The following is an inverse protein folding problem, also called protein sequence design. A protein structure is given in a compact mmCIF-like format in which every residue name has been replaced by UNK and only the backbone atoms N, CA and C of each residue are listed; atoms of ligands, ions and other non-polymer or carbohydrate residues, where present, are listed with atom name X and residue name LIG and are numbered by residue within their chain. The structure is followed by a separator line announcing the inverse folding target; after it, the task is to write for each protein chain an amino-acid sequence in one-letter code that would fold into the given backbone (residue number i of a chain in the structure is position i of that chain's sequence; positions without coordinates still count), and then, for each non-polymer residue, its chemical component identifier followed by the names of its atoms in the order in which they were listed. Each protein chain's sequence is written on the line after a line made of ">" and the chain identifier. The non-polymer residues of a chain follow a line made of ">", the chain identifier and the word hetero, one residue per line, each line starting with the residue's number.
data_IF_425846355653
#
_entry.id   IF_425846355653
#
_cell.length_a   1.000
_cell.length_b   1.000
_cell.length_c   1.000
_cell.angle_alpha   90.00
_cell.angle_beta   90.00
_cell.angle_gamma   90.00
#
_symmetry.space_group_name_H-M   'P 1'
#
loop_
_entity.id
_entity.type
_entity.pdbx_description
1 polymer ?
#
# COMPACT_ATOMS: atom_id res chain seq x y z
N UNK A 1 -7.38 -9.91 -39.10
CA UNK A 1 -6.96 -9.62 -40.13
C UNK A 1 -5.96 -11.02 -41.16
N UNK A 2 -6.89 -11.23 -42.08
CA UNK A 2 -6.46 -12.09 -42.18
C UNK A 2 -5.23 -12.02 -44.02
N UNK A 3 -3.96 -12.03 -43.71
CA UNK A 3 -3.05 -12.31 -44.71
C UNK A 3 -3.49 -13.25 -45.70
N UNK A 4 -3.96 -13.07 -46.76
CA UNK A 4 -4.27 -14.33 -47.71
C UNK A 4 -2.75 -14.49 -47.96
N UNK A 5 -2.33 -16.03 -48.30
CA UNK A 5 -1.53 -16.26 -48.38
C UNK A 5 -1.64 -16.72 -50.05
N UNK A 6 -0.61 -15.68 -50.85
CA UNK A 6 -1.00 -16.07 -52.42
C UNK A 6 -0.40 -17.42 -52.77
N UNK A 7 -1.11 -18.35 -53.67
CA UNK A 7 -1.22 -19.23 -53.65
C UNK A 7 0.37 -19.51 -54.98
N UNK A 8 0.88 -20.71 -54.86
CA UNK A 8 2.20 -20.45 -55.14
C UNK A 8 1.88 -20.71 -56.47
N UNK A 9 2.47 -19.81 -57.92
CA UNK A 9 2.22 -19.62 -59.34
C UNK A 9 3.17 -21.14 -59.70
N UNK A 10 2.16 -21.79 -59.98
CA UNK A 10 2.25 -23.27 -60.24
C UNK A 10 2.51 -23.09 -62.23
N UNK A 11 3.71 -23.02 -62.32
CA UNK A 11 4.42 -22.61 -63.82
C UNK A 11 3.81 -23.90 -64.60
N UNK A 12 2.79 -23.70 -65.14
CA UNK A 12 2.73 -25.24 -66.15
C UNK A 12 3.37 -24.45 -67.63
N UNK A 13 4.60 -24.53 -67.87
CA UNK A 13 5.13 -24.54 -68.58
C UNK A 13 4.53 -25.74 -69.91
N UNK A 14 3.58 -25.31 -70.75
CA UNK A 14 2.96 -25.89 -72.04
C UNK A 14 4.59 -26.60 -72.63
N UNK A 15 4.93 -27.85 -72.81
CA UNK A 15 5.70 -28.58 -73.94
C UNK A 15 5.20 -28.75 -75.05
N UNK A 16 5.64 -28.30 -76.22
CA UNK A 16 5.09 -28.05 -77.39
C UNK A 16 5.39 -29.77 -77.75
N UNK A 17 4.52 -30.42 -78.25
CA UNK A 17 5.28 -31.57 -78.77
C UNK A 17 5.76 -31.32 -79.79
N UNK A 18 6.97 -31.01 -80.32
CA UNK A 18 7.14 -30.88 -82.09
C UNK A 18 8.92 -31.84 -82.03
N UNK A 19 8.51 -32.34 -83.06
CA UNK A 19 9.61 -33.77 -83.79
C UNK A 19 10.97 -33.08 -83.85
N UNK A 20 12.15 -33.99 -83.39
CA UNK A 20 12.95 -34.41 -83.77
C UNK A 20 13.74 -33.01 -84.42
N UNK A 21 15.16 -32.52 -83.50
CA UNK A 21 15.96 -31.84 -83.79
C UNK A 21 16.74 -31.23 -83.04
N UNK A 22 18.30 -31.26 -82.58
CA UNK A 22 18.65 -30.75 -81.73
C UNK A 22 18.03 -29.41 -81.44
N UNK A 23 17.26 -28.91 -80.44
CA UNK A 23 17.67 -27.51 -80.28
C UNK A 23 17.85 -27.94 -78.48
N UNK A 24 19.02 -28.20 -78.08
CA UNK A 24 19.63 -27.38 -76.86
C UNK A 24 18.90 -26.11 -76.76
N UNK A 25 18.34 -26.24 -76.04
CA UNK A 25 17.56 -24.52 -75.52
C UNK A 25 18.47 -23.42 -75.14
N UNK A 26 18.99 -22.87 -75.82
CA UNK A 26 20.38 -21.77 -75.82
C UNK A 26 19.30 -21.21 -74.60
N UNK A 27 19.35 -21.25 -73.28
CA UNK A 27 19.19 -20.33 -72.03
C UNK A 27 20.33 -19.03 -72.73
N UNK A 28 19.60 -17.90 -72.79
CA UNK A 28 20.65 -16.96 -73.08
C UNK A 28 21.79 -16.62 -71.74
N UNK A 29 22.95 -16.78 -71.68
CA UNK A 29 23.81 -16.63 -71.04
C UNK A 29 23.75 -15.21 -70.04
N UNK A 30 23.00 -14.00 -70.53
CA UNK A 30 22.51 -12.89 -69.88
C UNK A 30 21.65 -13.13 -69.12
N UNK A 31 21.09 -14.32 -68.96
CA UNK A 31 19.52 -14.69 -67.82
C UNK A 31 20.73 -15.81 -66.61
N UNK A 32 21.46 -16.00 -67.12
CA UNK A 32 22.15 -16.98 -65.85
C UNK A 32 22.61 -16.33 -64.66
N UNK A 33 22.58 -15.07 -64.26
CA UNK A 33 22.51 -14.41 -63.36
C UNK A 33 21.35 -14.57 -62.33
N UNK A 34 20.35 -14.38 -63.10
CA UNK A 34 18.59 -14.70 -62.45
C UNK A 34 18.02 -16.32 -62.16
N UNK A 35 19.21 -17.08 -62.97
CA UNK A 35 19.02 -18.55 -62.22
C UNK A 35 18.93 -19.00 -60.70
N UNK A 36 20.58 -18.22 -60.66
CA UNK A 36 21.37 -18.40 -58.88
C UNK A 36 20.36 -17.73 -58.32
N UNK A 37 19.58 -16.93 -57.99
CA UNK A 37 18.97 -16.39 -57.31
C UNK A 37 18.08 -16.96 -57.24
N UNK A 38 17.16 -17.25 -57.93
CA UNK A 38 16.29 -17.76 -58.05
C UNK A 38 16.45 -19.35 -57.56
N UNK A 39 17.50 -19.76 -57.11
CA UNK A 39 17.65 -21.01 -56.65
C UNK A 39 17.27 -20.80 -55.12
N UNK A 40 18.87 -19.51 -54.47
CA UNK A 40 18.58 -18.80 -53.41
C UNK A 40 17.35 -18.71 -52.90
N UNK A 41 16.39 -17.98 -54.05
CA UNK A 41 14.83 -18.18 -53.15
C UNK A 41 14.13 -19.00 -53.06
N UNK A 42 14.02 -20.06 -53.76
CA UNK A 42 13.84 -21.49 -53.52
C UNK A 42 14.04 -21.93 -51.96
N UNK A 43 15.79 -22.13 -51.91
CA UNK A 43 16.18 -22.53 -50.89
C UNK A 43 15.88 -21.33 -49.59
N UNK A 44 15.51 -20.25 -49.28
CA UNK A 44 15.31 -19.29 -48.33
C UNK A 44 14.04 -19.97 -47.97
N UNK A 45 12.60 -19.82 -49.34
CA UNK A 45 11.58 -20.11 -48.86
C UNK A 45 11.53 -21.57 -48.43
N UNK A 46 11.91 -22.43 -48.35
CA UNK A 46 11.78 -23.53 -47.66
C UNK A 46 12.47 -23.37 -46.84
N UNK A 47 13.60 -22.52 -46.55
CA UNK A 47 13.79 -22.67 -45.20
C UNK A 47 13.15 -22.21 -44.02
N UNK A 48 12.32 -20.91 -44.32
CA UNK A 48 11.13 -20.05 -44.03
C UNK A 48 10.37 -21.16 -43.65
N UNK A 49 9.63 -21.59 -44.86
CA UNK A 49 8.38 -22.77 -44.30
C UNK A 49 8.69 -23.63 -42.95
N UNK A 50 10.39 -24.25 -42.91
CA UNK A 50 10.78 -25.46 -42.21
C UNK A 50 10.42 -24.75 -40.64
N UNK A 51 11.09 -23.36 -41.03
CA UNK A 51 11.03 -22.68 -39.79
C UNK A 51 9.60 -22.50 -39.00
N UNK A 52 8.83 -21.86 -39.91
CA UNK A 52 7.04 -21.61 -39.57
C UNK A 52 6.49 -23.04 -39.38
N UNK A 53 6.67 -24.00 -39.64
CA UNK A 53 5.93 -25.53 -39.28
C UNK A 53 6.71 -25.68 -37.89
N UNK A 54 7.28 -25.22 -37.28
CA UNK A 54 8.14 -25.55 -36.18
C UNK A 54 8.41 -25.06 -35.27
N UNK A 55 8.01 -25.21 -34.02
CA UNK A 55 8.02 -24.24 -33.05
C UNK A 55 9.11 -23.94 -32.21
N UNK A 56 9.69 -25.24 -32.14
CA UNK A 56 11.06 -25.07 -31.59
C UNK A 56 12.43 -24.78 -32.24
N UNK A 57 11.90 -24.82 -33.57
CA UNK A 57 13.09 -24.16 -34.49
C UNK A 57 13.13 -22.49 -34.56
N UNK A 58 11.45 -22.11 -34.40
CA UNK A 58 11.49 -21.12 -34.19
C UNK A 58 12.48 -20.25 -32.92
N UNK A 59 11.50 -21.00 -32.09
CA UNK A 59 12.65 -20.66 -30.73
C UNK A 59 13.78 -21.05 -30.48
N UNK A 60 14.80 -21.67 -31.74
CA UNK A 60 15.89 -21.45 -31.32
C UNK A 60 16.78 -20.76 -32.33
N UNK A 61 15.83 -20.05 -33.68
CA UNK A 61 16.24 -18.71 -34.04
C UNK A 61 16.24 -17.65 -33.28
N UNK A 62 15.30 -17.50 -31.96
CA UNK A 62 14.95 -16.04 -31.24
C UNK A 62 16.14 -16.38 -30.39
N UNK A 63 16.13 -17.46 -29.46
CA UNK A 63 17.52 -17.57 -28.90
C UNK A 63 19.17 -17.22 -29.63
N UNK A 64 18.73 -17.44 -30.71
CA UNK A 64 20.21 -17.37 -31.29
C UNK A 64 20.57 -15.69 -31.36
N UNK A 65 19.62 -14.57 -31.87
CA UNK A 65 19.03 -13.52 -31.93
C UNK A 65 19.27 -13.05 -30.96
N UNK A 66 18.66 -12.99 -29.54
CA UNK A 66 18.90 -12.64 -28.24
C UNK A 66 20.40 -12.72 -27.85
N UNK A 67 21.05 -14.22 -28.19
CA UNK A 67 22.64 -14.36 -27.88
C UNK A 67 23.50 -13.37 -28.76
N UNK A 68 22.91 -13.23 -30.15
CA UNK A 68 23.53 -12.04 -30.68
C UNK A 68 23.88 -10.26 -30.22
N UNK A 69 22.47 -10.04 -30.52
CA UNK A 69 22.21 -8.97 -29.30
C UNK A 69 22.85 -9.00 -27.99
N UNK A 70 23.08 -10.41 -27.05
CA UNK A 70 24.07 -10.05 -25.98
C UNK A 70 25.65 -10.25 -26.24
N UNK A 71 26.00 -10.88 -26.97
CA UNK A 71 27.42 -10.79 -27.83
C UNK A 71 27.57 -9.01 -27.79
N UNK A 72 26.18 -8.45 -28.68
CA UNK A 72 26.78 -7.11 -29.52
C UNK A 72 26.60 -5.78 -28.30
N UNK A 73 25.82 -6.04 -27.06
CA UNK A 73 25.74 -4.94 -26.34
C UNK A 73 25.80 -5.21 -25.15
N UNK A 74 26.07 -6.53 -24.75
CA UNK A 74 25.94 -7.26 -23.50
C UNK A 74 27.17 -7.28 -22.59
N UNK A 75 28.44 -6.58 -23.25
CA UNK A 75 29.48 -6.04 -22.46
C UNK A 75 29.46 -5.48 -21.33
N UNK A 76 30.02 -5.88 -20.30
CA UNK A 76 30.68 -4.52 -18.91
C UNK A 76 31.61 -3.65 -19.70
N UNK A 77 32.23 -3.47 -20.24
CA UNK A 77 33.29 -2.86 -21.31
C UNK A 77 32.13 -1.77 -21.97
N UNK A 78 31.56 -2.66 -23.03
CA UNK A 78 31.27 -1.44 -23.98
C UNK A 78 29.49 -1.26 -23.45
N UNK A 79 28.76 -1.21 -22.18
CA UNK A 79 27.43 -0.78 -22.16
C UNK A 79 27.61 -0.99 -20.13
N UNK A 80 28.67 -0.60 -19.57
CA UNK A 80 28.27 -0.77 -18.10
C UNK A 80 27.11 -0.76 -17.33
N UNK A 81 26.58 -1.37 -16.84
CA UNK A 81 24.95 -1.23 -16.35
C UNK A 81 25.25 0.15 -14.88
N UNK A 82 24.60 0.63 -15.25
CA UNK A 82 24.37 1.90 -14.13
C UNK A 82 23.65 1.78 -13.20
N UNK A 83 22.13 0.52 -13.31
CA UNK A 83 21.03 0.23 -12.51
C UNK A 83 21.51 -0.72 -11.67
N UNK A 84 22.07 0.00 -10.18
CA UNK A 84 21.76 -0.94 -8.95
C UNK A 84 20.57 -1.97 -8.88
N UNK A 85 20.92 -3.36 -8.71
CA UNK A 85 19.45 -3.70 -8.18
C UNK A 85 19.62 -3.64 -6.40
N UNK A 86 18.90 -2.82 -5.61
CA UNK A 86 18.85 -2.89 -4.65
C UNK A 86 18.44 -4.70 -4.03
N UNK A 87 18.90 -4.91 -3.02
CA UNK A 87 18.17 -6.10 -2.54
C UNK A 87 17.25 -5.61 -1.66
N UNK A 88 16.35 -6.83 -1.84
CA UNK A 88 14.47 -7.01 -1.62
C UNK A 88 15.00 -6.65 -0.21
N UNK A 89 15.59 -6.81 0.70
CA UNK A 89 15.93 -6.76 2.58
C UNK A 89 16.07 -5.30 2.72
N UNK A 90 15.73 -4.55 1.58
CA UNK A 90 15.15 -2.71 1.77
C UNK A 90 14.29 -2.25 1.08
N UNK A 91 13.13 -3.17 1.00
CA UNK A 91 11.92 -2.88 0.93
C UNK A 91 11.40 -1.78 2.12
N UNK A 92 11.43 -0.67 2.03
CA UNK A 92 11.08 0.30 2.87
C UNK A 92 9.58 0.17 2.96
N UNK A 93 8.70 -0.89 3.95
CA UNK A 93 7.64 -0.98 4.18
C UNK A 93 7.08 0.57 4.78
N UNK A 94 5.75 1.17 3.95
CA UNK A 94 5.76 2.53 4.47
C UNK A 94 4.57 2.06 5.25
N UNK A 95 4.71 2.49 6.38
CA UNK A 95 3.50 2.36 6.92
C UNK A 95 2.19 3.12 6.97
N UNK A 96 0.72 3.17 7.45
CA UNK A 96 0.16 3.94 6.52
C UNK A 96 0.33 4.96 7.85
N UNK A 97 0.83 5.06 8.71
CA UNK A 97 1.31 6.30 9.21
C UNK A 97 2.54 7.35 8.55
N UNK A 98 2.95 7.05 7.52
CA UNK A 98 4.04 7.56 7.09
C UNK A 98 3.16 8.58 5.86
N UNK A 99 2.18 8.28 5.29
CA UNK A 99 0.81 8.88 4.81
C UNK A 99 0.25 9.77 5.68
N UNK A 100 0.63 10.06 6.97
CA UNK A 100 -0.33 11.21 7.67
C UNK A 100 0.50 12.54 7.74
N UNK A 101 0.26 13.75 7.48
CA UNK A 101 0.57 14.72 7.73
C UNK A 101 0.82 15.34 8.81
N UNK A 102 1.56 15.02 9.35
CA UNK A 102 1.75 15.40 11.03
C UNK A 102 1.22 17.24 10.95
N UNK A 103 0.70 17.26 11.86
CA UNK A 103 0.02 19.11 12.02
C UNK A 103 -0.41 18.89 13.48
N UNK A 104 0.08 19.77 13.89
CA UNK A 104 -0.31 20.11 15.75
C UNK A 104 -1.63 20.38 15.70
N UNK A 105 -2.37 19.49 16.58
CA UNK A 105 -4.07 19.87 16.68
C UNK A 105 -4.30 19.55 17.76
N UNK A 106 -5.60 20.24 17.99
CA UNK A 106 -6.55 19.95 19.60
C UNK A 106 -7.56 18.51 19.25
N UNK A 107 -8.24 17.54 20.46
CA UNK A 107 -9.05 17.16 20.38
C UNK A 107 -9.50 17.46 21.20
N UNK A 108 -11.28 17.66 21.25
CA UNK A 108 -11.90 17.98 22.18
C UNK A 108 -13.26 16.81 22.08
N UNK A 109 -13.05 16.41 23.71
CA UNK A 109 -14.27 15.28 24.36
C UNK A 109 -15.38 15.82 25.19
N UNK A 110 -16.53 15.49 24.30
CA UNK A 110 -17.40 15.81 25.52
C UNK A 110 -17.97 14.90 26.57
N UNK A 111 -18.55 15.60 27.15
CA UNK A 111 -19.20 14.40 28.22
C UNK A 111 -20.32 13.21 27.74
N UNK A 112 -20.55 13.75 26.78
CA UNK A 112 -22.05 12.87 25.86
C UNK A 112 -21.11 11.96 25.12
N UNK A 113 -20.36 12.04 25.07
CA UNK A 113 -19.30 11.37 24.09
C UNK A 113 -19.20 11.81 22.76
N UNK A 114 -19.12 12.74 22.57
CA UNK A 114 -18.76 13.29 21.17
C UNK A 114 -17.30 13.72 21.26
N UNK A 115 -16.85 13.64 20.01
CA UNK A 115 -15.51 13.98 19.64
C UNK A 115 -14.84 14.71 18.47
N UNK A 116 -13.87 15.72 18.11
CA UNK A 116 -14.17 16.79 17.50
C UNK A 116 -12.27 16.82 17.15
N UNK A 117 -12.00 17.03 16.55
CA UNK A 117 -10.54 17.66 16.22
C UNK A 117 -10.23 19.24 15.36
N UNK A 118 -9.89 19.70 15.94
CA UNK A 118 -9.33 21.52 15.42
C UNK A 118 -8.13 21.59 15.75
N UNK A 119 -7.46 22.28 14.69
CA UNK A 119 -6.31 23.29 14.08
C UNK A 119 -5.46 23.58 15.63
N UNK A 120 -6.27 24.76 15.92
CA UNK A 120 -6.82 25.67 16.73
C UNK A 120 -8.33 25.73 17.32
N UNK A 121 -7.31 26.03 19.21
CA UNK A 121 -9.00 26.87 19.93
C UNK A 121 -8.33 27.45 20.51
N UNK A 122 -8.74 28.69 20.41
CA UNK A 122 -8.35 30.18 21.02
C UNK A 122 -9.30 30.20 22.02
N UNK A 123 -10.16 29.60 22.34
CA UNK A 123 -10.86 30.37 23.63
C UNK A 123 -11.75 28.56 23.84
N UNK A 124 -11.72 27.99 24.72
CA UNK A 124 -12.38 26.53 24.83
C UNK A 124 -13.80 26.86 24.86
N UNK A 125 -14.36 27.94 25.88
CA UNK A 125 -15.93 28.87 26.26
C UNK A 125 -16.54 28.73 25.00
N UNK A 126 -15.82 29.27 23.73
CA UNK A 126 -16.76 29.51 22.52
C UNK A 126 -16.83 28.51 21.84
N UNK A 127 -16.23 27.31 21.92
CA UNK A 127 -16.52 25.99 21.54
C UNK A 127 -17.95 25.54 21.41
N UNK A 128 -18.41 25.04 19.78
CA UNK A 128 -19.70 24.69 19.56
C UNK A 128 -20.30 23.62 20.28
N UNK A 129 -20.83 23.09 20.89
CA UNK A 129 -21.04 22.33 22.12
C UNK A 129 -22.94 22.03 21.64
N UNK A 130 -23.38 20.57 21.56
CA UNK A 130 -24.54 20.19 21.52
C UNK A 130 -24.86 21.17 23.17
N UNK A 131 -26.63 21.30 23.03
CA UNK A 131 -27.26 22.40 23.74
C UNK A 131 -27.10 20.92 25.18
N UNK A 132 -26.94 21.53 25.96
CA UNK A 132 -26.98 20.36 27.45
C UNK A 132 -25.82 19.97 27.74
N UNK A 133 -24.81 19.76 26.47
CA UNK A 133 -23.50 18.90 26.63
C UNK A 133 -22.70 19.65 27.87
N UNK A 134 -21.65 19.42 28.11
CA UNK A 134 -20.21 19.73 28.55
C UNK A 134 -19.29 19.25 28.19
N UNK A 135 -17.92 20.24 28.23
CA UNK A 135 -16.66 19.73 27.54
C UNK A 135 -15.85 18.57 29.12
N UNK A 136 -15.70 17.43 28.38
CA UNK A 136 -15.29 16.28 29.38
C UNK A 136 -13.49 16.85 29.85
N UNK A 137 -12.78 16.89 28.54
CA UNK A 137 -11.49 17.45 28.19
C UNK A 137 -11.03 17.77 27.07
N UNK A 138 -9.66 18.72 26.98
CA UNK A 138 -9.10 19.12 26.22
C UNK A 138 -7.38 18.43 25.65
N UNK A 139 -7.15 17.80 24.25
CA UNK A 139 -6.35 17.39 24.57
C UNK A 139 -5.33 17.66 23.25
N UNK A 140 -4.14 17.95 23.80
CA UNK A 140 -3.37 18.75 22.32
C UNK A 140 -2.48 17.57 21.75
N UNK A 141 -2.12 16.92 20.32
CA UNK A 141 -1.35 16.17 19.65
C UNK A 141 -1.02 16.39 18.53
N UNK A 142 0.00 15.79 18.21
CA UNK A 142 0.47 15.40 16.46
C UNK A 142 -1.09 14.64 15.79
N UNK A 143 -1.48 14.95 14.73
CA UNK A 143 -2.26 13.96 13.76
C UNK A 143 -1.69 12.67 14.06
N UNK A 144 -0.08 12.40 13.76
CA UNK A 144 0.58 10.87 13.94
C UNK A 144 0.12 10.21 15.46
N UNK A 145 -0.42 11.15 16.07
CA UNK A 145 -0.38 10.49 17.96
C UNK A 145 -1.73 9.89 18.25
N UNK A 146 -1.49 9.05 19.30
CA UNK A 146 -2.63 8.54 19.57
C UNK A 146 -3.58 9.16 20.85
N UNK A 147 -5.22 8.98 20.75
CA UNK A 147 -5.63 9.14 21.86
C UNK A 147 -5.83 8.19 22.64
N UNK A 148 -6.27 7.60 23.77
CA UNK A 148 -7.02 6.62 24.63
C UNK A 148 -8.28 7.23 25.10
N UNK A 149 -9.03 6.79 25.03
CA UNK A 149 -10.63 7.15 25.75
C UNK A 149 -10.98 5.99 26.66
N UNK A 150 -11.27 6.30 27.89
CA UNK A 150 -11.47 5.29 28.94
C UNK A 150 -12.98 5.21 29.54
N UNK A 151 -14.25 3.74 29.28
CA UNK A 151 -14.77 3.93 29.47
C UNK A 151 -15.03 3.86 31.33
N UNK A 152 -16.64 3.91 31.36
CA UNK A 152 -16.66 3.68 32.75
C UNK A 152 -17.02 2.28 33.04
N UNK A 153 -16.78 1.24 31.96
CA UNK A 153 -16.83 -0.55 31.99
C UNK A 153 -15.67 -1.16 32.06
N UNK A 154 -14.17 -0.16 32.27
CA UNK A 154 -13.32 -0.30 32.03
C UNK A 154 -12.32 -0.83 30.56
N UNK A 155 -13.30 -0.04 29.93
CA UNK A 155 -12.47 -0.35 28.19
C UNK A 155 -12.09 0.69 28.07
N UNK A 156 -10.68 0.03 27.61
CA UNK A 156 -9.99 1.76 26.64
C UNK A 156 -9.94 1.62 25.68
N UNK A 157 -10.44 2.82 24.77
CA UNK A 157 -10.43 2.70 23.35
C UNK A 157 -9.18 3.59 22.48
N UNK A 158 -8.65 3.31 21.60
CA UNK A 158 -7.33 4.21 21.38
C UNK A 158 -7.39 4.00 19.69
N UNK A 159 -7.61 5.54 19.39
CA UNK A 159 -7.49 5.88 18.12
C UNK A 159 -6.17 6.80 17.46
N UNK A 160 -6.17 6.87 16.43
CA UNK A 160 -5.46 8.28 15.87
C UNK A 160 -5.97 9.78 15.81
N UNK A 161 -5.25 10.26 16.10
CA UNK A 161 -5.84 11.67 16.07
C UNK A 161 -6.40 12.05 14.81
N UNK A 162 -5.32 11.62 14.15
CA UNK A 162 -6.01 12.07 12.10
C UNK A 162 -7.63 11.09 12.26
N UNK A 163 -7.75 10.06 12.65
CA UNK A 163 -9.16 9.20 12.51
C UNK A 163 -10.25 10.58 13.38
N UNK A 164 -9.66 11.03 14.13
CA UNK A 164 -11.09 12.10 14.81
C UNK A 164 -11.59 13.10 14.08
N UNK A 165 -12.67 13.21 13.45
CA UNK A 165 -13.27 14.25 12.39
C UNK A 165 -12.65 15.48 12.75
N UNK A 166 -12.08 16.91 11.63
CA UNK A 166 -11.80 17.27 11.78
C UNK A 166 -13.02 18.38 11.28
N UNK A 167 -13.84 19.40 12.73
CA UNK A 167 -14.48 20.00 12.78
C UNK A 167 -14.82 21.20 13.42
N UNK A 168 -15.12 22.08 13.01
CA UNK A 168 -15.45 23.39 13.85
C UNK A 168 -17.17 23.57 14.47
N UNK A 169 -18.08 22.81 14.37
CA UNK A 169 -19.30 21.75 14.56
C UNK A 169 -19.43 21.54 15.57
N UNK A 170 -20.09 20.76 15.62
CA UNK A 170 -20.72 19.74 17.23
C UNK A 170 -19.80 18.36 17.45
N UNK A 171 -19.13 18.07 16.48
CA UNK A 171 -18.15 17.24 16.39
C UNK A 171 -19.06 16.08 15.73
N UNK A 172 -18.42 14.39 16.58
CA UNK A 172 -19.50 13.23 15.83
C UNK A 172 -19.50 12.16 17.23
N UNK A 173 -19.88 11.73 16.89
CA UNK A 173 -20.17 10.50 18.26
C UNK A 173 -19.25 9.31 17.95
N UNK A 174 -18.10 9.33 19.33
CA UNK A 174 -17.06 8.55 19.41
C UNK A 174 -17.75 6.66 18.84
N UNK A 175 -19.29 6.72 18.89
CA UNK A 175 -19.84 5.40 18.56
C UNK A 175 -19.39 5.18 17.18
N UNK A 176 -19.13 6.30 16.08
CA UNK A 176 -18.40 5.63 14.90
C UNK A 176 -17.55 5.05 14.78
N UNK A 177 -16.11 5.53 15.93
CA UNK A 177 -14.81 5.03 15.78
C UNK A 177 -14.99 3.62 16.29
N UNK A 178 -15.68 3.50 17.55
CA UNK A 178 -15.84 2.43 18.06
C UNK A 178 -17.49 1.52 18.65
N UNK A 179 -17.20 0.64 18.80
CA UNK A 179 -18.26 0.05 19.34
C UNK A 179 -18.82 -0.59 20.98
N UNK A 180 -19.09 0.62 21.68
CA UNK A 180 -19.57 0.77 22.63
C UNK A 180 -20.87 -0.19 23.27
N UNK A 181 -21.02 -0.50 24.14
CA UNK A 181 -22.23 -1.32 24.71
C UNK A 181 -23.11 -0.05 25.64
N UNK A 182 -24.69 -0.49 26.18
CA UNK A 182 -25.22 0.13 26.44
C UNK A 182 -25.23 0.86 27.55
N UNK A 183 -25.30 1.93 28.00
CA UNK A 183 -25.18 2.92 29.25
C UNK A 183 -23.07 2.82 29.44
N UNK A 184 -22.77 2.68 28.47
CA UNK A 184 -20.98 2.31 28.07
C UNK A 184 -20.74 3.93 27.86
N UNK A 185 -19.87 4.62 28.97
CA UNK A 185 -19.64 5.84 28.65
C UNK A 185 -18.32 6.86 29.06
N UNK A 186 -17.77 7.56 28.04
CA UNK A 186 -16.23 7.76 28.19
C UNK A 186 -16.59 8.98 29.64
N UNK A 187 -15.09 8.59 30.81
CA UNK A 187 -14.95 9.10 31.71
C UNK A 187 -14.00 9.59 31.98
N UNK A 188 -12.86 8.92 30.73
CA UNK A 188 -11.82 10.55 30.94
C UNK A 188 -11.36 9.93 29.67
N UNK A 189 -10.39 10.98 29.05
CA UNK A 189 -9.19 10.47 27.86
C UNK A 189 -7.82 11.16 27.76
N UNK A 190 -6.63 10.61 27.44
CA UNK A 190 -5.19 11.11 27.50
C UNK A 190 -4.84 10.78 25.91
N UNK A 191 -3.91 12.16 25.85
CA UNK A 191 -3.35 12.22 24.71
C UNK A 191 -1.90 10.98 24.99
N UNK A 192 -1.69 10.14 23.71
CA UNK A 192 -0.61 9.33 24.25
C UNK A 192 0.57 10.00 23.65
N UNK A 193 0.63 11.46 22.92
CA UNK A 193 1.75 12.43 22.16
C UNK A 193 3.19 11.86 22.96
N UNK A 194 4.21 11.47 22.92
CA UNK A 194 5.63 11.37 23.33
C UNK A 194 5.60 12.91 23.93
N UNK A 195 4.80 13.93 23.50
CA UNK A 195 5.47 15.76 24.12
C UNK A 195 4.71 15.82 25.75
N UNK A 196 3.48 15.10 25.11
CA UNK A 196 2.04 15.14 26.43
C UNK A 196 2.47 14.86 27.58
N UNK A 197 3.36 13.49 27.59
CA UNK A 197 3.53 12.28 27.84
C UNK A 197 4.85 12.80 28.74
N UNK A 198 5.47 13.25 28.16
CA UNK A 198 7.27 14.00 28.79
C UNK A 198 7.27 14.39 29.77
N UNK A 199 6.14 15.20 30.37
CA UNK A 199 5.99 15.66 31.49
C UNK A 199 5.49 14.82 33.07
N UNK A 200 5.46 13.77 33.08
CA UNK A 200 4.70 12.66 33.53
C UNK A 200 6.15 11.69 33.86
N UNK A 201 7.05 11.59 32.83
CA UNK A 201 8.28 10.93 32.90
C UNK A 201 9.58 11.24 33.13
N UNK A 202 9.58 12.66 33.58
CA UNK A 202 10.59 13.11 34.23
C UNK A 202 11.39 12.62 35.00
N UNK A 203 12.57 11.93 34.94
CA UNK A 203 13.51 11.92 36.05
C UNK A 203 13.47 10.07 36.25
N UNK A 204 14.43 9.58 35.55
CA UNK A 204 15.99 9.01 35.84
C UNK A 204 16.46 8.41 34.53
N UNK A 205 18.21 8.69 34.63
CA UNK A 205 18.70 8.25 34.04
C UNK A 205 18.77 7.04 33.95
N UNK A 206 18.46 6.33 32.73
CA UNK A 206 17.91 4.73 32.39
C UNK A 206 16.70 4.64 31.53
N UNK A 207 16.38 3.66 30.76
CA UNK A 207 14.50 3.19 30.34
C UNK A 207 14.01 3.74 31.03
N UNK A 208 13.29 5.07 30.06
CA UNK A 208 11.67 5.73 31.07
C UNK A 208 11.16 4.67 31.61
N UNK A 209 10.64 4.76 32.73
CA UNK A 209 9.67 3.65 33.61
C UNK A 209 8.48 4.08 32.60
N UNK A 210 7.92 2.80 32.60
CA UNK A 210 6.32 2.84 31.54
C UNK A 210 5.57 3.73 32.50
N UNK A 211 4.86 4.45 31.54
CA UNK A 211 3.37 5.08 31.91
C UNK A 211 2.81 4.65 32.02
N UNK A 212 2.26 5.01 33.25
CA UNK A 212 0.82 4.29 34.39
C UNK A 212 -0.45 5.42 34.26
N UNK A 213 -1.37 4.78 34.81
CA UNK A 213 -2.70 5.95 34.72
C UNK A 213 -3.07 5.05 36.53
N UNK A 214 -3.64 5.65 36.66
CA UNK A 214 -4.82 5.03 38.04
C UNK A 214 -5.83 5.61 37.72
N UNK A 215 -6.92 4.33 38.08
CA UNK A 215 -8.25 4.46 37.72
C UNK A 215 -8.83 4.20 38.94
N UNK A 216 -9.98 5.00 39.43
CA UNK A 216 -10.87 4.78 40.82
C UNK A 216 -12.41 4.76 40.14
N UNK A 217 -12.95 3.47 41.33
CA UNK A 217 -14.24 2.72 40.82
C UNK A 217 -15.32 3.71 41.90
N UNK A 218 -16.39 3.57 41.67
CA UNK A 218 -17.42 4.25 42.18
C UNK A 218 -18.20 3.35 43.57
N UNK A 219 -16.88 2.30 44.48
CA UNK A 219 -17.09 1.86 45.08
C UNK A 219 -15.86 2.05 45.91
N UNK A 220 -14.70 2.92 45.61
CA UNK A 220 -13.78 3.37 46.36
C UNK A 220 -12.42 3.41 45.98
N UNK A 221 -12.41 1.53 45.28
CA UNK A 221 -11.28 1.10 44.82
C UNK A 221 -10.35 1.64 44.03
N UNK A 222 -9.11 1.65 44.05
CA UNK A 222 -8.09 2.38 42.93
C UNK A 222 -6.99 1.26 42.40
N UNK A 223 -6.64 1.31 40.71
CA UNK A 223 -6.29 0.62 40.15
C UNK A 223 -5.09 1.24 39.44
N UNK A 224 -3.76 0.97 39.85
CA UNK A 224 -2.96 1.44 38.81
C UNK A 224 -2.46 0.08 37.63
N UNK A 225 -2.55 0.92 36.88
CA UNK A 225 -2.45 0.44 35.59
C UNK A 225 -1.52 0.51 34.61
N UNK A 226 -0.43 -0.32 33.83
CA UNK A 226 0.40 0.55 32.32
C UNK A 226 -0.36 0.94 31.22
N UNK A 227 -0.24 1.93 30.79
CA UNK A 227 -0.38 2.51 29.28
C UNK A 227 0.37 2.06 28.12
N UNK A 228 1.09 1.30 28.73
CA UNK A 228 1.87 0.17 27.36
C UNK A 228 0.86 -0.27 26.49
N UNK A 229 -0.04 -1.32 26.63
CA UNK A 229 -1.07 -1.88 26.07
C UNK A 229 -1.63 -0.92 25.18
N UNK A 230 -2.27 0.70 25.34
CA UNK A 230 -3.01 1.00 24.96
C UNK A 230 -2.16 2.19 24.22
N UNK A 231 -1.04 2.17 23.49
CA UNK A 231 -0.08 2.78 23.12
C UNK A 231 -0.64 3.06 21.48
N UNK A 232 -0.53 1.41 20.76
CA UNK A 232 -1.45 1.52 19.44
C UNK A 232 -3.26 1.17 19.40
N UNK A 233 -3.14 2.02 18.61
CA UNK A 233 -4.42 2.03 18.05
C UNK A 233 -5.63 0.60 18.29
N UNK A 234 -6.77 0.91 19.06
CA UNK A 234 -7.52 -0.39 19.31
C UNK A 234 -8.35 -0.71 18.23
N UNK A 235 -8.87 -2.20 18.14
CA UNK A 235 -9.81 -2.66 17.13
C UNK A 235 -11.18 -1.97 18.09
N UNK A 236 -12.20 -1.67 17.64
CA UNK A 236 -13.65 -1.51 17.59
C UNK A 236 -14.34 -1.55 18.75
N UNK A 237 -14.40 -2.94 19.46
CA UNK A 237 -14.00 -3.59 20.89
C UNK A 237 -13.43 -2.74 21.95
N UNK A 238 -12.57 -2.20 21.74
CA UNK A 238 -11.45 -1.45 22.67
C UNK A 238 -10.90 -2.61 23.35
N UNK A 239 -9.56 -2.17 24.29
CA UNK A 239 -9.41 -3.00 25.47
C UNK A 239 -9.43 -3.10 26.75
N UNK A 240 -9.82 -4.20 27.33
CA UNK A 240 -9.88 -3.95 28.84
C UNK A 240 -8.78 -3.75 29.54
N UNK A 241 -8.90 -2.51 30.80
CA UNK A 241 -7.70 -2.15 31.66
C UNK A 241 -8.24 -2.29 32.98
N UNK A 242 -9.30 -2.56 33.30
CA UNK A 242 -10.22 -2.67 34.53
C UNK A 242 -11.21 -3.55 34.19
N UNK A 243 -11.74 -4.14 35.88
CA UNK A 243 -12.76 -4.98 36.06
C UNK A 243 -13.75 -4.57 37.60
N UNK A 244 -14.31 -3.19 37.05
CA UNK A 244 -15.10 -2.75 37.98
C UNK A 244 -15.56 -4.42 38.84
N UNK A 245 -16.48 -4.11 40.05
CA UNK A 245 -16.82 -5.03 40.82
C UNK A 245 -18.81 -5.39 39.87
N UNK A 246 -19.13 -6.26 40.40
CA UNK A 246 -21.10 -6.22 39.91
C UNK A 246 -21.36 -4.38 40.53
N UNK A 247 -21.98 -4.22 39.44
CA UNK A 247 -22.60 -2.85 40.29
C UNK A 247 -21.85 -1.63 41.00
N UNK A 248 -20.72 -1.94 40.37
CA UNK A 248 -19.89 -0.48 40.30
C UNK A 248 -19.33 -0.01 38.86
N UNK A 249 -19.24 0.91 38.95
CA UNK A 249 -18.28 1.88 37.66
C UNK A 249 -17.58 2.10 37.74
N UNK A 250 -16.62 2.57 36.76
CA UNK A 250 -15.29 3.36 36.69
C UNK A 250 -15.69 5.02 36.78
N UNK A 251 -15.37 5.80 38.36
CA UNK A 251 -15.64 7.04 38.38
C UNK A 251 -14.36 7.92 37.20
N UNK A 252 -13.77 7.79 36.91
CA UNK A 252 -12.30 8.42 36.38
C UNK A 252 -10.84 7.88 36.46
N UNK A 253 -10.04 8.11 35.60
CA UNK A 253 -8.69 7.68 35.23
C UNK A 253 -8.09 9.52 34.93
N UNK A 254 -6.91 9.39 35.63
CA UNK A 254 -5.92 10.30 35.76
C UNK A 254 -3.89 9.64 35.39
#
# INVERSE_FOLDING_TARGET
>A
DGVELCEPLTFKGRMGSGSSGDRAGYIDESLAPGLDDWTKFDQTYRQIGRLLDTETKRWSMVRDEIREVKQKYGSAKTDPRRTLIESAEEEVEYSADDFIVAEETIVLVTTDGWVKRQKEVRDVGTTRLREGDTLLTVLGGSTRATVVFFSNFGIAYTARIADVSPTTGHGEPIQRLFKLKDRERIVAALSLDPRAIRHITAHREGDAPPVHAVTVTSNGYSLRFSLAPVLEPSTRAGRRYARPTAGAEVAGVA
#
